data_IF_738871600281
#
_entry.id   IF_738871600281
#
_cell.length_a   1.000
_cell.length_b   1.000
_cell.length_c   1.000
_cell.angle_alpha   90.00
_cell.angle_beta   90.00
_cell.angle_gamma   90.00
#
_symmetry.space_group_name_H-M   'P 1'
#
loop_
_entity.id
_entity.type
_entity.pdbx_description
1 polymer ?
#
# COMPACT_ATOMS: atom_id res chain seq x y z
N UNK A 1 -52.49 17.95 -12.88
CA UNK A 1 -52.35 19.00 -14.21
C UNK A 1 -50.45 17.93 -14.72
N UNK A 2 -51.46 17.20 -15.92
CA UNK A 2 -50.27 16.42 -16.42
C UNK A 2 -49.31 17.01 -17.67
N UNK A 3 -48.16 17.37 -17.66
CA UNK A 3 -47.79 17.72 -18.96
C UNK A 3 -46.94 16.37 -19.17
N UNK A 4 -47.17 16.93 -20.43
CA UNK A 4 -46.74 15.69 -21.50
C UNK A 4 -45.24 16.19 -22.42
N UNK A 5 -44.41 15.51 -22.39
CA UNK A 5 -43.08 15.27 -23.51
C UNK A 5 -42.26 16.54 -24.48
N UNK A 6 -41.07 16.13 -24.52
CA UNK A 6 -40.58 16.50 -25.23
C UNK A 6 -38.93 15.11 -25.54
N UNK A 7 -39.15 14.77 -26.20
CA UNK A 7 -38.12 13.85 -27.05
C UNK A 7 -37.73 14.60 -28.21
N UNK A 8 -35.90 14.74 -27.68
CA UNK A 8 -35.41 15.40 -29.05
C UNK A 8 -34.18 14.27 -29.17
N UNK A 9 -34.23 13.78 -30.40
CA UNK A 9 -33.16 12.60 -31.10
C UNK A 9 -32.63 13.62 -31.31
N UNK A 10 -31.33 13.35 -31.85
CA UNK A 10 -30.34 13.79 -32.14
C UNK A 10 -29.30 12.76 -32.65
N UNK A 11 -29.02 11.90 -34.29
CA UNK A 11 -28.00 10.92 -35.09
C UNK A 11 -26.92 12.06 -35.51
N UNK A 12 -25.62 11.22 -34.91
CA UNK A 12 -24.66 11.63 -35.89
C UNK A 12 -23.83 13.07 -36.39
N UNK A 13 -22.63 12.70 -35.59
CA UNK A 13 -21.30 13.16 -37.09
C UNK A 13 -20.33 12.47 -36.98
N UNK A 14 -19.42 11.87 -37.66
CA UNK A 14 -18.23 11.30 -37.26
C UNK A 14 -17.35 12.55 -38.04
N UNK A 15 -15.87 12.70 -37.22
CA UNK A 15 -14.77 13.17 -38.30
C UNK A 15 -13.42 12.61 -37.51
N UNK A 16 -12.85 12.02 -38.11
CA UNK A 16 -10.97 11.15 -38.51
C UNK A 16 -10.28 12.21 -38.62
N UNK A 17 -9.28 11.91 -38.69
CA UNK A 17 -7.06 12.56 -38.53
C UNK A 17 -7.39 12.85 -37.29
N UNK A 18 -5.70 12.77 -37.18
CA UNK A 18 -4.38 12.86 -37.98
C UNK A 18 -3.41 11.80 -37.11
N UNK A 19 -2.62 11.31 -37.91
CA UNK A 19 -1.06 10.69 -37.92
C UNK A 19 -0.09 10.79 -36.81
N UNK A 20 0.80 10.65 -36.26
CA UNK A 20 1.74 10.46 -35.93
C UNK A 20 2.75 9.53 -36.38
N UNK A 21 3.81 9.75 -37.07
CA UNK A 21 5.26 8.76 -37.46
C UNK A 21 6.21 9.34 -36.36
N UNK A 22 7.03 8.48 -35.43
CA UNK A 22 8.20 8.60 -34.81
C UNK A 22 9.32 7.40 -35.25
N UNK A 23 10.13 8.25 -35.71
CA UNK A 23 11.28 6.85 -36.63
C UNK A 23 12.42 6.56 -35.84
N UNK A 24 13.14 5.64 -35.53
CA UNK A 24 14.53 4.84 -35.06
C UNK A 24 15.22 5.23 -34.10
N UNK A 25 15.75 4.28 -33.79
CA UNK A 25 16.60 4.58 -32.45
C UNK A 25 17.14 3.53 -31.67
N UNK A 26 18.10 2.32 -32.21
CA UNK A 26 19.19 1.60 -31.81
C UNK A 26 19.90 2.24 -30.84
N UNK A 27 20.54 1.48 -29.99
CA UNK A 27 21.18 2.22 -28.78
C UNK A 27 21.72 1.61 -27.75
N UNK A 28 22.81 0.43 -28.31
CA UNK A 28 23.28 -0.58 -27.13
C UNK A 28 24.54 0.34 -26.57
N UNK A 29 24.32 0.55 -25.06
CA UNK A 29 25.56 1.00 -24.69
C UNK A 29 26.56 0.05 -23.50
N UNK A 30 26.73 -0.91 -24.06
CA UNK A 30 28.01 -1.60 -23.62
C UNK A 30 29.00 -1.02 -22.87
N UNK A 31 29.41 -0.31 -21.60
CA UNK A 31 30.57 -0.16 -21.55
C UNK A 31 31.50 -0.50 -20.31
N UNK A 32 31.91 -1.57 -20.94
CA UNK A 32 33.11 -1.89 -19.85
C UNK A 32 34.21 -0.68 -19.47
N UNK A 33 34.26 -0.77 -17.71
CA UNK A 33 34.96 -0.20 -17.04
C UNK A 33 35.97 -1.33 -16.78
N UNK A 34 37.20 -1.82 -17.52
CA UNK A 34 37.71 -2.16 -17.66
C UNK A 34 38.97 -1.63 -16.08
N UNK A 35 38.50 -2.79 -14.84
CA UNK A 35 39.87 -2.30 -14.21
C UNK A 35 40.17 -3.82 -13.84
N UNK A 36 41.28 -3.98 -14.36
CA UNK A 36 42.60 -4.85 -14.27
C UNK A 36 43.71 -4.84 -13.18
N UNK A 37 43.73 -5.95 -12.21
CA UNK A 37 44.13 -6.01 -11.21
C UNK A 37 45.42 -5.44 -10.23
N UNK A 38 45.74 -4.64 -9.37
CA UNK A 38 46.94 -5.17 -8.86
C UNK A 38 47.26 -5.65 -7.95
N UNK A 39 48.20 -6.53 -8.30
CA UNK A 39 48.29 -7.53 -7.14
C UNK A 39 49.83 -7.11 -6.25
N UNK A 40 49.56 -7.67 -5.48
CA UNK A 40 50.35 -7.62 -4.05
C UNK A 40 52.32 -7.46 -4.16
N UNK A 41 52.44 -6.69 -2.73
CA UNK A 41 54.20 -7.46 -2.50
C UNK A 41 54.97 -6.69 -1.57
N UNK A 42 55.52 -6.70 -1.15
CA UNK A 42 55.72 -6.79 0.25
C UNK A 42 56.34 -5.97 1.49
N UNK A 43 55.97 -6.42 3.00
CA UNK A 43 56.49 -5.33 3.88
C UNK A 43 57.84 -5.59 3.88
N UNK A 44 58.19 -4.33 4.99
CA UNK A 44 59.78 -4.87 5.67
C UNK A 44 59.66 -4.43 7.10
N UNK A 45 59.44 -5.03 7.99
CA UNK A 45 60.06 -4.98 9.56
C UNK A 45 60.40 -3.69 10.00
N UNK A 46 60.48 -3.51 11.47
CA UNK A 46 60.51 -3.98 12.71
C UNK A 46 60.33 -2.29 13.72
N UNK A 47 59.62 -2.44 14.98
CA UNK A 47 59.89 -2.08 16.31
C UNK A 47 59.15 -2.88 17.37
N UNK A 48 59.82 -3.49 18.64
CA UNK A 48 58.21 -3.91 19.83
C UNK A 48 57.81 -2.97 20.26
N UNK A 49 57.03 -3.19 20.70
CA UNK A 49 56.60 -2.57 21.59
C UNK A 49 55.40 -2.36 22.51
N UNK A 50 55.59 -2.97 24.12
CA UNK A 50 54.77 -3.45 24.54
C UNK A 50 53.27 -4.46 24.82
N UNK A 51 53.17 -5.50 25.64
CA UNK A 51 52.10 -6.32 26.16
C UNK A 51 50.98 -5.26 26.53
N UNK A 52 50.08 -4.62 25.61
CA UNK A 52 48.72 -3.66 26.21
C UNK A 52 47.60 -4.81 25.95
N UNK A 53 46.58 -4.72 27.13
CA UNK A 53 45.18 -5.58 27.41
C UNK A 53 44.74 -5.86 26.06
N UNK A 54 43.85 -6.67 26.09
CA UNK A 54 43.27 -6.90 24.51
C UNK A 54 41.84 -6.10 24.68
N UNK A 55 41.96 -4.57 23.89
CA UNK A 55 40.70 -4.34 23.05
C UNK A 55 39.71 -4.67 22.77
N UNK A 56 38.48 -4.59 23.49
CA UNK A 56 37.00 -5.01 23.12
C UNK A 56 36.92 -4.48 21.57
N UNK A 57 36.99 -5.44 20.71
CA UNK A 57 36.04 -5.19 18.98
C UNK A 57 35.07 -4.25 19.12
N UNK A 58 34.88 -3.60 18.79
CA UNK A 58 33.71 -2.82 18.58
C UNK A 58 32.25 -3.59 18.25
N UNK A 59 31.29 -3.44 18.54
CA UNK A 59 30.49 -4.28 17.81
C UNK A 59 30.13 -4.05 16.51
N UNK A 60 30.39 -4.83 15.75
CA UNK A 60 29.58 -4.87 14.54
C UNK A 60 28.35 -4.39 13.68
N UNK A 61 27.87 -3.64 14.00
CA UNK A 61 26.17 -2.69 13.32
C UNK A 61 26.40 -3.28 12.08
N UNK A 62 25.76 -4.42 12.18
CA UNK A 62 25.13 -5.31 10.55
C UNK A 62 24.62 -3.83 9.91
N UNK A 63 24.87 -3.09 8.89
CA UNK A 63 23.95 -2.04 8.44
C UNK A 63 22.87 -2.73 8.05
N UNK A 64 21.80 -2.76 8.00
CA UNK A 64 20.71 -3.35 7.72
C UNK A 64 20.57 -2.46 5.89
N UNK A 65 20.23 -3.39 5.04
CA UNK A 65 20.65 -2.47 3.98
C UNK A 65 19.02 -1.90 3.78
N UNK A 66 19.15 -1.05 2.68
CA UNK A 66 17.76 -0.12 2.13
C UNK A 66 16.49 -1.21 2.44
N UNK A 67 15.52 -0.40 3.41
CA UNK A 67 14.07 -1.05 3.25
C UNK A 67 13.59 -1.57 2.17
N UNK A 68 12.94 -2.16 1.88
CA UNK A 68 11.71 -2.51 0.13
C UNK A 68 10.77 -1.59 0.64
N UNK A 69 10.67 -0.15 -0.04
CA UNK A 69 9.67 0.55 -0.36
C UNK A 69 8.57 -0.03 -0.66
N UNK A 70 8.33 -1.13 -1.53
CA UNK A 70 7.14 -2.03 -1.70
C UNK A 70 6.96 -3.24 -0.89
N UNK A 71 7.41 -3.25 0.67
CA UNK A 71 7.13 -3.80 1.14
C UNK A 71 5.83 -3.73 2.40
N UNK A 72 5.16 -4.34 2.63
CA UNK A 72 3.80 -4.60 3.43
C UNK A 72 4.09 -3.63 4.78
N UNK A 73 3.95 -2.51 5.22
CA UNK A 73 4.67 -1.65 6.43
C UNK A 73 2.89 -1.21 7.09
N UNK A 74 3.11 -1.40 8.07
CA UNK A 74 1.78 -0.98 8.95
C UNK A 74 1.82 -0.15 9.83
N UNK A 75 3.39 0.29 9.82
CA UNK A 75 4.01 1.67 10.11
C UNK A 75 4.05 2.70 9.65
N UNK A 76 3.78 2.64 8.55
CA UNK A 76 4.12 3.72 7.66
C UNK A 76 3.09 4.96 8.29
N UNK A 77 3.67 6.18 8.28
CA UNK A 77 3.56 7.33 8.90
C UNK A 77 2.51 7.92 7.89
N UNK A 78 2.22 7.74 6.43
CA UNK A 78 0.84 7.95 5.92
C UNK A 78 -0.66 7.34 6.26
N UNK A 79 -0.24 6.09 7.01
CA UNK A 79 -1.66 5.44 7.65
C UNK A 79 -1.87 6.52 8.70
N UNK A 80 -1.29 6.98 9.55
CA UNK A 80 -1.31 8.00 10.59
C UNK A 80 -2.01 9.52 10.11
N UNK A 81 -1.42 9.74 8.66
CA UNK A 81 -1.67 10.87 8.55
C UNK A 81 -3.48 10.73 7.41
N UNK A 82 -3.47 9.33 7.04
CA UNK A 82 -4.81 9.16 6.45
C UNK A 82 -5.73 8.81 7.23
N UNK A 83 -5.48 8.30 8.15
CA UNK A 83 -6.38 8.47 9.56
C UNK A 83 -6.82 9.44 10.23
N UNK A 84 -5.55 10.81 10.11
CA UNK A 84 -6.25 12.18 11.02
C UNK A 84 -6.93 13.06 10.11
N UNK A 85 -7.30 12.36 9.16
CA UNK A 85 -8.03 13.03 7.82
C UNK A 85 -9.72 12.30 7.84
N UNK A 86 -9.61 11.13 8.43
CA UNK A 86 -10.68 10.71 8.48
C UNK A 86 -12.39 11.53 9.24
N UNK A 87 -13.24 11.81 9.00
CA UNK A 87 -14.39 11.95 9.68
C UNK A 87 -14.51 11.17 11.15
N UNK A 88 -14.65 11.76 12.21
CA UNK A 88 -15.07 10.66 13.22
C UNK A 88 -16.07 9.70 13.32
N UNK A 89 -15.76 9.22 14.12
CA UNK A 89 -16.75 8.42 14.27
C UNK A 89 -18.13 8.22 14.55
N UNK A 90 -19.42 7.82 13.02
CA UNK A 90 -20.61 8.32 13.49
C UNK A 90 -21.19 7.80 15.03
N UNK A 91 -20.82 6.84 15.50
CA UNK A 91 -21.44 6.24 16.12
C UNK A 91 -21.18 6.25 17.86
N UNK A 92 -19.63 6.77 17.61
CA UNK A 92 -19.00 7.18 18.98
C UNK A 92 -18.77 8.56 19.26
N UNK A 93 -18.47 9.02 17.99
CA UNK A 93 -17.79 10.35 17.69
C UNK A 93 -16.30 11.08 18.70
N UNK A 94 -15.42 9.59 18.30
CA UNK A 94 -14.48 9.35 18.77
C UNK A 94 -13.78 9.51 17.79
N UNK A 95 -12.30 10.22 17.77
CA UNK A 95 -11.14 9.10 16.56
C UNK A 95 -11.51 8.41 16.22
N UNK A 96 -10.22 8.34 15.33
CA UNK A 96 -9.52 6.96 14.82
C UNK A 96 -8.25 6.48 15.58
N UNK A 97 -8.10 4.98 16.18
CA UNK A 97 -6.95 5.28 16.20
C UNK A 97 -5.89 4.64 15.16
N UNK A 98 -4.63 5.50 15.24
CA UNK A 98 -4.06 5.10 13.91
C UNK A 98 -3.04 4.00 14.10
N UNK A 99 -2.95 3.07 14.69
CA UNK A 99 -2.92 1.94 14.82
C UNK A 99 -3.79 0.96 14.44
N UNK A 100 -3.52 0.54 12.84
CA UNK A 100 -4.23 -0.34 12.66
C UNK A 100 -4.47 -1.94 12.66
N UNK A 101 -5.57 -2.64 12.64
CA UNK A 101 -6.01 -4.15 13.30
C UNK A 101 -5.14 -4.66 12.64
N UNK A 102 -5.64 -4.69 11.37
CA UNK A 102 -4.85 -5.57 10.29
C UNK A 102 -4.60 -4.60 9.00
N UNK A 103 -4.31 -5.17 8.01
CA UNK A 103 -3.84 -4.43 6.84
C UNK A 103 -2.94 -4.78 5.44
N UNK A 104 -2.39 -4.50 4.84
CA UNK A 104 -1.67 -4.76 3.60
C UNK A 104 -1.34 -3.68 3.28
N UNK A 105 -0.84 -2.60 3.67
CA UNK A 105 -0.43 -1.46 3.39
C UNK A 105 0.85 -2.01 2.39
N UNK A 106 1.12 -1.05 1.32
CA UNK A 106 1.85 -0.85 0.59
C UNK A 106 2.08 0.51 -0.14
N UNK A 107 2.96 1.00 -0.95
CA UNK A 107 2.98 2.23 -1.32
C UNK A 107 3.13 1.70 -2.32
N UNK A 108 3.72 0.56 -3.13
CA UNK A 108 3.46 0.38 -4.71
C UNK A 108 2.02 -0.32 -4.88
N UNK A 109 1.37 -0.79 -4.11
CA UNK A 109 0.36 -1.35 -4.91
C UNK A 109 -1.04 -0.58 -5.18
N UNK A 110 -1.37 -1.46 -6.24
CA UNK A 110 -2.42 -0.37 -6.90
C UNK A 110 -3.74 0.00 -5.69
N UNK A 111 -4.10 -1.04 -4.85
CA UNK A 111 -4.84 -1.15 -3.88
C UNK A 111 -4.56 -2.05 -2.91
N UNK A 112 -4.62 -1.24 -2.13
CA UNK A 112 -3.94 -1.37 -0.52
C UNK A 112 -4.91 -0.74 0.78
N UNK A 113 -4.79 -1.49 2.25
CA UNK A 113 -5.65 -1.14 3.05
C UNK A 113 -5.17 -1.70 3.93
N UNK A 114 -5.99 -0.85 5.35
CA UNK A 114 -5.27 -1.17 6.31
C UNK A 114 -7.70 -0.61 6.86
N UNK A 115 -7.65 -1.45 8.41
CA UNK A 115 -8.64 -1.61 9.03
C UNK A 115 -8.02 -0.95 10.61
N UNK A 116 -9.16 0.24 10.98
CA UNK A 116 -8.68 0.86 11.65
C UNK A 116 -9.62 0.71 12.97
N UNK A 117 -9.99 1.13 14.16
CA UNK A 117 -10.69 1.03 15.27
C UNK A 117 -11.01 2.13 15.63
N UNK A 118 -12.50 2.68 15.85
CA UNK A 118 -13.19 3.97 16.96
C UNK A 118 -12.18 3.48 18.29
N UNK A 119 -11.34 5.16 18.80
CA UNK A 119 -10.61 5.06 19.82
C UNK A 119 -11.37 5.27 21.13
N UNK A 120 -11.86 4.11 21.29
CA UNK A 120 -12.79 3.49 22.39
C UNK A 120 -12.81 2.33 23.48
N UNK A 121 -13.09 2.91 24.58
CA UNK A 121 -13.20 1.52 25.24
C UNK A 121 -14.10 0.03 25.14
N UNK A 122 -15.15 0.68 24.08
CA UNK A 122 -16.40 -0.35 24.02
C UNK A 122 -15.74 -1.69 23.48
N UNK A 123 -16.52 -2.68 23.94
CA UNK A 123 -16.15 -4.07 23.68
C UNK A 123 -16.58 -4.40 22.16
N UNK A 124 -17.59 -3.27 21.44
CA UNK A 124 -17.99 -3.54 19.82
C UNK A 124 -17.60 -2.78 19.77
N UNK A 125 -16.31 -1.46 19.46
CA UNK A 125 -15.74 -0.27 19.20
C UNK A 125 -16.53 -0.60 17.34
N UNK A 126 -16.51 0.63 17.02
CA UNK A 126 -16.27 0.60 15.63
C UNK A 126 -15.15 0.14 14.94
N UNK A 127 -15.60 -0.11 13.28
CA UNK A 127 -14.40 -0.21 12.60
C UNK A 127 -14.63 0.29 11.32
N UNK A 128 -13.25 0.38 10.70
CA UNK A 128 -13.42 1.08 9.13
C UNK A 128 -12.36 0.72 8.77
N UNK A 129 -12.27 0.08 7.50
CA UNK A 129 -11.20 0.19 6.38
C UNK A 129 -10.78 1.48 5.54
N UNK A 130 -9.28 1.77 5.53
CA UNK A 130 -8.60 2.82 5.48
C UNK A 130 -8.64 2.18 3.92
N UNK A 131 -8.45 2.88 2.42
CA UNK A 131 -7.88 2.14 1.21
C UNK A 131 -7.09 3.26 0.53
N UNK A 132 -5.90 3.05 -0.27
CA UNK A 132 -4.80 3.59 -0.68
C UNK A 132 -4.56 3.02 -1.91
N UNK A 133 -4.07 4.14 -3.01
CA UNK A 133 -3.69 3.83 -4.08
C UNK A 133 -2.21 3.99 -4.21
N UNK A 134 -1.42 3.30 -4.75
CA UNK A 134 0.23 3.74 -4.64
C UNK A 134 0.65 4.44 -3.42
N UNK A 135 0.16 3.50 -1.99
CA UNK A 135 0.45 4.53 -0.96
C UNK A 135 -0.23 5.68 -0.70
N UNK A 136 -1.43 6.21 -1.38
CA UNK A 136 -2.19 7.43 -1.04
C UNK A 136 -3.36 7.26 -0.58
N UNK A 137 -3.59 7.83 0.36
CA UNK A 137 -5.06 7.91 1.03
C UNK A 137 -6.07 8.60 -0.25
N UNK A 138 -7.35 7.45 -0.35
CA UNK A 138 -8.61 7.33 -1.59
C UNK A 138 -9.61 8.41 -0.32
N UNK A 139 -9.80 9.49 0.00
CA UNK A 139 -10.99 10.07 0.44
C UNK A 139 -12.30 9.78 -0.02
N UNK A 140 -12.51 9.44 -1.15
CA UNK A 140 -14.00 9.56 -2.13
C UNK A 140 -13.64 8.33 -2.92
N UNK A 141 -14.57 7.96 -3.81
CA UNK A 141 -14.91 6.54 -4.36
C UNK A 141 -14.51 5.35 -3.75
N UNK A 142 -14.46 4.99 -2.43
CA UNK A 142 -14.94 4.08 -1.83
C UNK A 142 -16.10 3.85 -1.41
N UNK A 143 -16.50 2.67 -0.77
CA UNK A 143 -17.77 1.80 -0.71
C UNK A 143 -18.08 2.03 1.09
N UNK A 144 -19.10 2.26 1.75
CA UNK A 144 -18.93 2.11 2.98
C UNK A 144 -18.05 0.97 3.62
N UNK A 145 -17.10 0.98 4.14
CA UNK A 145 -16.32 0.02 4.93
C UNK A 145 -16.16 -0.39 6.30
N UNK A 146 -17.44 -0.07 6.69
CA UNK A 146 -18.11 0.09 8.44
C UNK A 146 -18.16 -2.02 8.62
N UNK A 147 -17.28 -1.77 9.58
CA UNK A 147 -17.79 -3.37 10.27
C UNK A 147 -16.62 -4.55 9.70
N UNK A 148 -15.71 -4.32 8.96
CA UNK A 148 -14.72 -5.34 8.60
C UNK A 148 -13.55 -5.42 9.62
N UNK A 149 -13.22 -6.59 10.10
CA UNK A 149 -12.56 -6.64 11.50
C UNK A 149 -11.34 -7.48 11.08
N UNK A 150 -10.83 -7.52 9.34
CA UNK A 150 -9.42 -8.61 9.42
C UNK A 150 -9.62 -8.33 7.55
N UNK A 151 -8.38 -8.57 7.70
CA UNK A 151 -8.20 -8.53 5.76
C UNK A 151 -7.78 -10.49 5.59
N UNK A 152 -8.25 -11.02 4.60
CA UNK A 152 -7.24 -12.34 3.83
C UNK A 152 -6.52 -11.81 2.98
N UNK A 153 -4.97 -12.03 3.17
CA UNK A 153 -4.12 -11.81 2.19
C UNK A 153 -4.05 -12.58 1.22
N UNK A 154 -4.50 -14.10 0.96
CA UNK A 154 -4.68 -15.37 0.43
C UNK A 154 -5.60 -14.80 -1.17
N UNK A 155 -6.71 -14.02 -0.37
CA UNK A 155 -7.03 -13.44 -1.79
C UNK A 155 -7.30 -11.63 -2.03
N UNK A 156 -5.90 -11.17 -1.50
CA UNK A 156 -5.58 -9.97 -1.61
C UNK A 156 -4.39 -10.00 -2.77
N UNK A 157 -4.54 -9.20 -4.09
CA UNK A 157 -3.43 -8.69 -4.76
C UNK A 157 -3.19 -7.33 -4.90
N UNK A 158 -1.92 -7.09 -5.55
CA UNK A 158 -1.49 -5.87 -6.03
C UNK A 158 -2.89 -4.91 -6.50
N UNK A 159 -4.03 -4.93 -6.97
CA UNK A 159 -5.03 -4.26 -7.53
C UNK A 159 -6.09 -4.52 -6.57
N UNK A 160 -6.33 -5.65 -5.73
CA UNK A 160 -7.24 -5.98 -5.05
C UNK A 160 -7.22 -6.33 -3.76
N UNK A 161 -8.30 -6.27 -2.74
CA UNK A 161 -8.23 -5.96 -1.43
C UNK A 161 -9.40 -6.59 -0.46
N UNK A 162 -9.04 -7.68 -0.39
CA UNK A 162 -10.47 -8.62 0.38
C UNK A 162 -9.91 -9.42 1.89
N UNK A 163 -11.54 -8.04 2.42
CA UNK A 163 -11.76 -7.73 3.82
C UNK A 163 -12.93 -8.62 4.50
N UNK A 164 -12.81 -9.00 5.82
CA UNK A 164 -13.39 -9.90 6.48
C UNK A 164 -13.92 -9.37 7.77
N UNK A 165 -15.32 -9.67 7.72
CA UNK A 165 -16.26 -9.07 8.30
C UNK A 165 -16.41 -10.86 9.43
N UNK A 166 -15.98 -10.56 10.98
CA UNK A 166 -15.86 -11.72 11.76
C UNK A 166 -16.82 -11.24 13.03
N UNK A 167 -17.58 -12.17 13.25
CA UNK A 167 -18.44 -12.42 14.25
C UNK A 167 -17.83 -12.55 15.57
N UNK A 168 -16.94 -13.14 15.52
CA UNK A 168 -16.21 -13.95 16.25
C UNK A 168 -16.98 -15.33 16.71
N UNK A 169 -17.96 -15.62 16.00
CA UNK A 169 -18.24 -17.12 16.17
C UNK A 169 -18.41 -17.87 14.63
N UNK A 170 -17.94 -18.79 14.78
CA UNK A 170 -16.65 -19.85 13.65
C UNK A 170 -17.71 -20.12 12.21
N UNK A 171 -17.47 -20.03 11.52
CA UNK A 171 -18.44 -20.24 10.02
C UNK A 171 -19.75 -18.99 10.00
N UNK A 172 -18.68 -18.16 10.34
CA UNK A 172 -19.85 -17.19 10.15
C UNK A 172 -19.22 -15.46 9.65
N UNK A 173 -17.88 -15.44 8.96
CA UNK A 173 -17.19 -14.67 8.56
C UNK A 173 -17.83 -14.38 7.00
N UNK A 174 -17.61 -13.18 6.74
CA UNK A 174 -17.98 -12.89 5.32
C UNK A 174 -16.93 -12.18 4.71
N UNK A 175 -16.54 -12.54 3.40
CA UNK A 175 -15.82 -11.80 2.66
C UNK A 175 -15.83 -10.99 1.47
N UNK A 176 -15.73 -9.89 1.67
CA UNK A 176 -15.95 -8.68 0.36
C UNK A 176 -15.00 -8.46 0.01
N UNK A 177 -14.77 -8.48 -1.65
CA UNK A 177 -13.51 -8.07 -2.12
C UNK A 177 -13.62 -6.56 -2.90
N UNK A 178 -12.89 -6.05 -3.00
CA UNK A 178 -12.69 -4.45 -3.58
C UNK A 178 -11.67 -4.71 -4.35
N UNK A 179 -11.75 -4.09 -5.68
CA UNK A 179 -10.67 -3.68 -6.64
C UNK A 179 -10.29 -1.99 -7.43
N UNK A 180 -9.44 -1.52 -7.77
CA UNK A 180 -9.11 -0.63 -8.02
C UNK A 180 -9.41 -0.71 -9.91
N UNK A 181 -10.39 0.58 -10.40
CA UNK A 181 -11.02 0.21 -11.61
C UNK A 181 -10.22 0.55 -12.92
N UNK A 182 -8.96 1.77 -11.86
CA UNK A 182 -8.24 2.81 -12.87
C UNK A 182 -9.13 4.07 -12.12
N UNK A 183 -9.96 4.53 -12.10
CA UNK A 183 -10.78 5.87 -11.40
C UNK A 183 -11.03 5.22 -9.86
N UNK A 184 -11.18 4.44 -9.43
CA UNK A 184 -11.39 4.60 -8.14
C UNK A 184 -11.94 2.97 -7.56
N UNK A 185 -12.45 3.01 -6.67
CA UNK A 185 -12.36 1.35 -6.20
C UNK A 185 -13.93 0.64 -6.04
N UNK A 186 -14.23 -0.03 -6.57
CA UNK A 186 -15.42 -0.86 -6.87
C UNK A 186 -15.59 -2.22 -5.66
N UNK A 187 -16.53 -2.72 -5.71
CA UNK A 187 -16.74 -3.60 -4.95
C UNK A 187 -17.02 -5.15 -5.99
N UNK A 188 -16.48 -6.49 -6.15
CA UNK A 188 -16.33 -7.36 -7.03
C UNK A 188 -16.58 -8.77 -6.82
N UNK A 189 -16.98 -8.59 -5.40
CA UNK A 189 -17.29 -9.71 -5.00
C UNK A 189 -18.02 -9.58 -3.37
N UNK A 190 -18.94 -11.16 -3.05
CA UNK A 190 -19.42 -10.78 -1.42
C UNK A 190 -19.37 -12.61 -1.15
N UNK A 191 -18.92 -13.14 -0.52
CA UNK A 191 -19.08 -14.55 -0.32
C UNK A 191 -18.99 -14.64 1.45
N UNK A 192 -20.02 -15.34 1.52
CA UNK A 192 -19.83 -16.29 2.87
C UNK A 192 -18.70 -17.13 2.92
N UNK A 193 -17.96 -16.75 4.38
CA UNK A 193 -16.74 -17.45 4.70
C UNK A 193 -16.95 -18.79 6.07
#
# INVERSE_FOLDING_TARGET
>A
MPVRCSVVWKRLTVAAVLTTAMLTGCGSGDSTVAKTPQASTPHPTSTPGRPGAPRAAPPTTTAVGPADPCAIDLADPAIARAVSELPRDPRSQQPWNPEPLAGNYNECAQLSAVIVKANTNAANANTRAVMFHLGKYIPQGVPDTYGFNGLDTSQSTGDTVALTASTGIGGLASVVKFRWNGNGVELIGNTAG
#
